data_IF_444834971636
#
_entry.id   IF_444834971636
#
_cell.length_a   1.000
_cell.length_b   1.000
_cell.length_c   1.000
_cell.angle_alpha   90.00
_cell.angle_beta   90.00
_cell.angle_gamma   90.00
#
_symmetry.space_group_name_H-M   'P 1'
#
loop_
_entity.id
_entity.type
_entity.pdbx_description
1 polymer ?
#
# COMPACT_ATOMS: atom_id res chain seq x y z
N UNK A 1 17.32 -6.59 -15.28
CA UNK A 1 16.50 -7.60 -15.12
C UNK A 1 17.08 -8.57 -13.92
N UNK A 2 16.34 -8.93 -13.11
CA UNK A 2 16.29 -9.49 -12.02
C UNK A 2 16.51 -11.01 -12.40
N UNK A 3 17.74 -11.34 -12.07
CA UNK A 3 17.87 -13.08 -12.76
C UNK A 3 16.67 -14.23 -12.00
N UNK A 4 16.21 -15.19 -13.10
CA UNK A 4 15.22 -15.79 -12.90
C UNK A 4 16.02 -16.80 -12.04
N UNK A 5 15.64 -16.82 -10.32
CA UNK A 5 15.76 -17.36 -9.23
C UNK A 5 16.52 -16.63 -7.95
N UNK A 6 16.93 -15.57 -7.95
CA UNK A 6 17.21 -14.55 -7.30
C UNK A 6 15.72 -14.39 -6.50
N UNK A 7 15.31 -14.19 -5.17
CA UNK A 7 14.61 -13.94 -4.25
C UNK A 7 14.76 -11.86 -4.27
N UNK A 8 13.74 -11.28 -4.51
CA UNK A 8 13.48 -9.62 -4.92
C UNK A 8 14.34 -8.94 -3.41
N UNK A 9 15.09 -8.29 -3.43
CA UNK A 9 15.25 -7.46 -2.01
C UNK A 9 15.32 -6.08 -1.97
N UNK A 10 14.20 -5.34 -0.82
CA UNK A 10 14.03 -4.37 -0.02
C UNK A 10 15.18 -3.93 0.81
N UNK A 11 15.53 -2.94 0.05
CA UNK A 11 16.38 -2.32 1.08
C UNK A 11 15.72 -1.67 1.94
N UNK A 12 15.83 -1.48 3.45
CA UNK A 12 15.02 -0.53 4.13
C UNK A 12 15.90 0.34 4.91
N UNK A 13 15.61 1.40 5.28
CA UNK A 13 16.62 2.41 6.34
C UNK A 13 16.48 1.93 7.75
N UNK A 14 15.48 1.02 8.16
CA UNK A 14 15.50 0.58 9.33
C UNK A 14 15.40 -0.85 9.26
N UNK A 15 15.56 -1.83 10.70
CA UNK A 15 15.13 -3.02 10.53
C UNK A 15 14.02 -3.19 11.71
N UNK A 16 12.75 -3.77 11.46
CA UNK A 16 11.52 -4.19 11.90
C UNK A 16 11.21 -5.05 12.04
N UNK A 17 10.95 -5.85 13.37
CA UNK A 17 10.02 -7.00 13.68
C UNK A 17 8.78 -6.42 14.13
N UNK A 18 7.64 -7.74 13.80
CA UNK A 18 5.87 -6.61 14.02
C UNK A 18 5.71 -8.46 14.28
N UNK A 19 5.51 -8.69 15.51
CA UNK A 19 4.71 -10.20 16.03
C UNK A 19 3.57 -10.04 16.73
N UNK A 20 2.57 -10.42 16.61
CA UNK A 20 1.43 -10.29 17.33
C UNK A 20 0.47 -11.30 16.82
N UNK A 21 -1.48 -11.00 17.28
CA UNK A 21 -1.94 -11.82 16.27
C UNK A 21 -3.53 -10.59 16.59
N UNK A 22 -4.51 -10.89 15.60
CA UNK A 22 -5.74 -9.82 15.52
C UNK A 22 -6.67 -11.19 15.94
N UNK A 23 -8.11 -10.73 16.32
CA UNK A 23 -8.68 -11.76 16.96
C UNK A 23 -9.63 -12.25 15.80
N UNK A 24 -10.00 -11.79 14.58
CA UNK A 24 -10.94 -11.85 13.01
C UNK A 24 -9.87 -12.13 12.29
N UNK A 25 -10.24 -11.30 10.95
CA UNK A 25 -9.99 -11.15 9.47
C UNK A 25 -8.09 -11.61 9.94
N UNK A 26 -7.48 -10.19 10.84
CA UNK A 26 -5.86 -10.30 10.76
C UNK A 26 -6.01 -11.58 11.82
N UNK A 27 -5.06 -12.38 11.15
CA UNK A 27 -4.73 -13.25 12.45
C UNK A 27 -3.43 -12.89 12.59
N UNK A 28 -2.40 -14.36 12.93
CA UNK A 28 -1.18 -14.39 13.28
C UNK A 28 -0.48 -13.07 11.84
N UNK A 29 0.75 -12.67 12.69
CA UNK A 29 1.88 -11.57 11.84
C UNK A 29 3.10 -12.21 12.65
N UNK A 30 3.87 -12.52 11.61
CA UNK A 30 5.56 -12.79 11.94
C UNK A 30 6.22 -11.98 11.18
N UNK A 31 6.36 -10.66 11.08
CA UNK A 31 8.08 -10.24 10.49
C UNK A 31 8.80 -9.81 10.86
N UNK A 32 10.41 -10.44 10.55
CA UNK A 32 11.61 -10.40 11.05
C UNK A 32 12.52 -9.45 10.01
N UNK A 33 13.25 -8.56 10.32
CA UNK A 33 13.91 -8.17 9.21
C UNK A 33 13.14 -7.86 7.83
N UNK A 34 12.07 -6.82 8.71
CA UNK A 34 11.61 -6.40 7.15
C UNK A 34 9.92 -7.24 6.50
N UNK A 35 10.41 -8.69 6.58
CA UNK A 35 9.89 -9.62 5.95
C UNK A 35 9.14 -10.66 6.60
N UNK A 36 8.16 -11.67 6.13
CA UNK A 36 7.75 -12.65 7.29
C UNK A 36 6.70 -12.80 6.19
N UNK A 37 5.64 -13.17 7.23
CA UNK A 37 3.93 -13.97 6.69
C UNK A 37 2.79 -13.18 7.40
N UNK A 38 1.72 -12.74 7.14
CA UNK A 38 0.67 -12.21 7.99
C UNK A 38 -0.65 -12.81 7.07
N UNK A 39 -1.36 -13.64 8.67
CA UNK A 39 -2.13 -14.41 8.00
C UNK A 39 -3.78 -13.43 7.74
N UNK A 40 -4.05 -13.74 6.82
CA UNK A 40 -5.39 -12.88 6.52
C UNK A 40 -6.73 -13.61 6.20
N UNK A 41 -7.99 -13.86 6.66
CA UNK A 41 -9.24 -14.70 6.60
C UNK A 41 -9.03 -16.10 6.88
N UNK A 42 -7.83 -16.45 7.93
CA UNK A 42 -7.64 -17.68 7.83
C UNK A 42 -6.44 -18.57 6.96
N UNK A 43 -5.95 -17.12 6.18
CA UNK A 43 -4.52 -17.87 5.12
C UNK A 43 -3.42 -17.41 5.11
N UNK A 44 -2.10 -17.48 6.19
CA UNK A 44 -1.10 -17.14 5.42
C UNK A 44 -0.15 -16.90 4.25
N UNK A 45 -0.01 -15.61 4.06
CA UNK A 45 0.45 -15.23 3.15
C UNK A 45 1.99 -14.24 3.50
N UNK A 46 3.06 -14.76 2.12
CA UNK A 46 4.35 -13.43 2.47
C UNK A 46 3.40 -12.07 2.37
N UNK A 47 4.92 -11.31 2.99
CA UNK A 47 4.96 -10.18 3.30
C UNK A 47 5.86 -9.62 3.47
N UNK A 48 5.74 -8.02 3.08
CA UNK A 48 7.33 -7.31 3.37
C UNK A 48 6.85 -6.13 4.14
N UNK A 49 6.88 -5.57 4.92
CA UNK A 49 6.90 -4.17 5.18
C UNK A 49 7.88 -2.95 4.30
N UNK A 50 7.89 -1.81 3.89
CA UNK A 50 8.33 -0.94 2.73
C UNK A 50 8.36 0.18 3.21
N UNK A 51 7.29 0.87 4.23
CA UNK A 51 7.10 2.30 4.66
C UNK A 51 6.86 2.04 5.84
N UNK A 52 7.25 2.98 6.39
CA UNK A 52 7.32 3.68 7.88
C UNK A 52 7.00 4.77 7.83
N UNK A 53 6.06 5.52 8.69
CA UNK A 53 5.58 6.93 9.09
C UNK A 53 5.06 7.06 10.06
N UNK A 54 5.66 8.28 10.83
CA UNK A 54 5.78 8.80 12.29
C UNK A 54 4.11 9.26 12.07
N UNK A 55 3.03 8.67 13.05
CA UNK A 55 1.87 9.56 13.07
C UNK A 55 1.53 9.73 14.31
N UNK A 56 1.36 11.02 14.73
CA UNK A 56 1.27 11.45 16.20
C UNK A 56 1.99 10.80 17.54
N UNK A 57 1.65 10.01 18.04
CA UNK A 57 2.12 8.95 18.93
C UNK A 57 1.95 7.19 18.32
N UNK A 58 1.72 7.47 17.04
CA UNK A 58 1.98 6.12 16.54
C UNK A 58 2.90 5.74 15.52
N UNK A 59 3.83 4.85 15.38
CA UNK A 59 4.65 4.61 13.97
C UNK A 59 3.41 3.46 13.30
N UNK A 60 3.52 3.95 12.04
CA UNK A 60 2.76 3.32 10.93
C UNK A 60 3.93 2.30 10.51
N UNK A 61 3.75 1.05 9.64
CA UNK A 61 4.48 0.61 8.78
C UNK A 61 3.28 -0.61 8.16
N UNK A 62 3.84 -0.11 7.02
CA UNK A 62 2.93 -0.38 5.65
C UNK A 62 3.81 -1.62 5.07
N UNK A 63 2.64 -2.42 5.21
CA UNK A 63 3.13 -4.02 4.87
C UNK A 63 2.69 -4.71 3.40
N UNK A 64 2.82 -4.94 2.78
CA UNK A 64 2.56 -5.20 1.30
C UNK A 64 2.35 -6.47 1.38
N UNK A 65 1.10 -7.57 1.20
CA UNK A 65 1.04 -8.69 1.05
C UNK A 65 0.80 -9.04 0.30
N UNK A 66 1.10 -10.61 -0.09
CA UNK A 66 0.77 -10.94 -1.21
C UNK A 66 0.32 -12.27 -2.10
N UNK A 67 -0.99 -12.79 -2.14
CA UNK A 67 -1.73 -13.76 -2.40
C UNK A 67 -1.50 -14.40 -4.06
N UNK A 68 -1.97 -15.56 -4.46
CA UNK A 68 -1.33 -16.45 -5.86
C UNK A 68 -2.42 -15.56 -7.18
N UNK A 69 -3.53 -14.95 -6.32
CA UNK A 69 -4.86 -14.41 -6.39
C UNK A 69 -5.27 -12.40 -6.32
N UNK A 70 -4.38 -11.96 -5.65
CA UNK A 70 -4.98 -10.55 -4.95
C UNK A 70 -3.79 -10.20 -4.10
N UNK A 71 -4.14 -8.40 -3.90
CA UNK A 71 -2.55 -8.09 -2.85
C UNK A 71 -4.00 -8.07 -1.79
N UNK A 72 -3.10 -7.86 -0.47
CA UNK A 72 -3.77 -6.60 0.68
C UNK A 72 -2.60 -5.96 1.23
N UNK A 73 -3.25 -4.56 1.25
CA UNK A 73 -2.28 -3.71 2.10
C UNK A 73 -2.75 -3.58 3.57
N UNK A 74 -2.07 -3.68 4.21
CA UNK A 74 -1.66 -4.13 5.21
C UNK A 74 -0.91 -2.70 6.42
N UNK A 75 -1.38 -2.00 6.96
CA UNK A 75 -0.56 -0.93 8.56
C UNK A 75 -0.76 -1.66 9.49
N UNK A 76 0.60 -1.67 10.29
CA UNK A 76 0.45 -2.12 11.78
C UNK A 76 1.04 -0.96 11.95
N UNK A 77 -0.11 -0.41 13.24
CA UNK A 77 0.14 0.77 13.65
C UNK A 77 0.70 0.27 15.20
N UNK A 78 1.57 1.04 15.54
CA UNK A 78 2.64 0.42 16.65
C UNK A 78 2.77 1.95 17.96
N UNK A 79 2.13 1.80 18.91
CA UNK A 79 2.22 2.54 19.95
C UNK A 79 3.72 2.38 20.82
N UNK A 80 4.70 3.13 20.83
CA UNK A 80 5.97 2.80 20.98
C UNK A 80 6.47 1.25 20.40
N UNK A 81 6.60 0.72 21.48
CA UNK A 81 6.91 -1.05 21.23
C UNK A 81 5.86 -1.84 20.95
N UNK A 82 4.48 -1.59 21.27
CA UNK A 82 3.24 -2.20 21.02
C UNK A 82 2.53 -2.45 20.03
N UNK A 83 1.84 -3.58 19.31
CA UNK A 83 1.22 -3.24 18.21
C UNK A 83 -0.03 -3.47 18.67
N UNK A 84 -0.84 -2.28 18.24
CA UNK A 84 -1.92 -2.24 18.77
C UNK A 84 -3.56 -2.40 17.93
N UNK A 85 -3.11 -1.84 16.15
CA UNK A 85 -4.56 -1.83 15.50
C UNK A 85 -3.18 -2.53 14.18
N UNK A 86 -4.10 -3.15 13.42
CA UNK A 86 -3.88 -3.25 12.06
C UNK A 86 -5.15 -2.93 11.02
N UNK A 87 -4.85 -2.21 10.26
CA UNK A 87 -5.79 -1.79 9.02
C UNK A 87 -5.54 -2.75 7.86
N UNK A 88 -6.36 -3.20 7.26
CA UNK A 88 -6.11 -3.98 6.33
C UNK A 88 -7.10 -3.31 5.00
N UNK A 89 -6.85 -3.90 3.64
CA UNK A 89 -7.77 -3.54 2.28
C UNK A 89 -6.97 -4.71 1.30
N UNK A 90 -8.26 -4.80 0.51
CA UNK A 90 -7.70 -5.53 -0.52
C UNK A 90 -8.13 -5.49 -1.83
N UNK A 91 -7.46 -6.26 -2.94
CA UNK A 91 -7.67 -5.86 -4.39
C UNK A 91 -9.17 -6.66 -4.64
N UNK A 92 -9.33 -7.83 -3.73
CA UNK A 92 -10.23 -8.52 -4.09
C UNK A 92 -11.60 -8.32 -3.57
N UNK A 93 -11.66 -6.90 -3.17
CA UNK A 93 -13.08 -6.02 -3.06
C UNK A 93 -13.08 -6.61 -1.16
N UNK A 94 -11.94 -6.78 -0.39
CA UNK A 94 -11.95 -6.63 1.03
C UNK A 94 -11.61 -4.66 1.08
N UNK A 95 -12.85 -4.47 1.95
CA UNK A 95 -12.77 -3.00 2.04
C UNK A 95 -11.86 -3.04 3.35
N UNK A 96 -11.74 -1.54 3.11
CA UNK A 96 -10.84 -1.05 4.21
C UNK A 96 -11.65 -1.01 5.91
N UNK A 97 -10.55 -2.25 6.68
CA UNK A 97 -11.78 -1.64 8.19
C UNK A 97 -9.91 -1.63 8.61
N UNK A 98 -10.46 -2.20 10.34
CA UNK A 98 -9.15 -2.61 10.77
C UNK A 98 -9.93 -3.64 12.08
N UNK A 99 -8.11 -3.88 12.63
CA UNK A 99 -8.47 -4.73 14.17
C UNK A 99 -7.89 -4.13 15.30
N UNK A 100 -8.11 -4.60 16.17
CA UNK A 100 -7.40 -4.26 17.38
C UNK A 100 -6.33 -5.88 17.72
N UNK A 101 -5.23 -5.60 18.04
CA UNK A 101 -4.34 -6.22 17.98
C UNK A 101 -3.85 -6.37 19.15
N UNK A 102 -2.87 -7.47 19.29
CA UNK A 102 -2.14 -7.73 20.80
C UNK A 102 -0.38 -8.27 20.13
N UNK A 103 0.21 -7.70 20.26
CA UNK A 103 1.67 -8.12 19.57
C UNK A 103 2.61 -6.79 19.95
N UNK A 104 3.82 -7.22 19.87
CA UNK A 104 5.19 -6.32 19.80
C UNK A 104 5.49 -5.86 18.30
N UNK A 105 6.35 -4.74 18.28
CA UNK A 105 6.70 -3.87 16.98
C UNK A 105 8.11 -3.33 17.55
N UNK A 106 9.22 -4.09 16.94
CA UNK A 106 10.79 -3.90 17.52
C UNK A 106 11.22 -3.09 16.88
N UNK A 107 11.98 -2.38 16.42
CA UNK A 107 12.78 -1.49 15.65
C UNK A 107 14.49 -2.09 15.91
N UNK A 108 15.38 -2.16 15.44
CA UNK A 108 16.56 -3.09 15.26
C UNK A 108 17.62 -2.02 14.41
N UNK A 109 18.79 -1.97 15.06
CA UNK A 109 19.69 -0.37 14.85
C UNK A 109 20.36 -1.11 13.50
N UNK A 110 19.59 0.18 12.53
CA UNK A 110 20.10 -0.02 10.98
C UNK A 110 19.31 0.09 9.64
N UNK A 111 20.06 0.03 8.63
CA UNK A 111 19.64 -0.60 7.36
C UNK A 111 19.17 -1.76 7.36
N UNK A 112 18.51 -2.65 6.57
CA UNK A 112 18.51 -3.99 6.40
C UNK A 112 17.82 -4.50 5.68
N UNK A 113 18.58 -5.73 4.85
CA UNK A 113 17.67 -5.91 3.25
C UNK A 113 16.46 -7.13 3.12
N UNK A 114 15.29 -6.55 3.26
CA UNK A 114 14.30 -7.80 3.54
C UNK A 114 14.44 -8.49 2.31
N UNK A 115 14.69 -9.81 2.65
CA UNK A 115 14.20 -10.68 1.11
C UNK A 115 13.15 -11.24 1.24
N UNK A 116 12.10 -10.98 0.61
CA UNK A 116 10.81 -11.72 0.45
C UNK A 116 10.46 -12.59 -1.07
N UNK A 117 9.92 -13.74 -1.04
CA UNK A 117 9.34 -14.42 -2.27
C UNK A 117 8.26 -14.49 -2.07
N UNK A 118 7.34 -13.84 -3.31
CA UNK A 118 6.11 -13.81 -3.99
C UNK A 118 5.55 -15.26 -4.40
N UNK A 119 4.76 -15.62 -4.52
CA UNK A 119 4.02 -16.45 -5.41
C UNK A 119 3.87 -15.10 -6.79
N UNK A 120 3.97 -16.51 -7.71
CA UNK A 120 3.54 -15.17 -9.07
C UNK A 120 1.72 -15.14 -8.80
N UNK A 121 1.51 -14.02 -8.92
CA UNK A 121 -0.04 -12.96 -9.16
C UNK A 121 -0.56 -12.89 -10.01
N UNK A 122 -1.66 -14.13 -10.27
CA UNK A 122 -2.59 -13.72 -11.23
C UNK A 122 -3.79 -13.18 -10.52
N UNK A 123 -4.42 -11.86 -10.69
CA UNK A 123 -6.17 -11.32 -9.70
C UNK A 123 -6.65 -11.04 -11.23
N UNK A 124 -7.69 -11.16 -10.48
CA UNK A 124 -8.86 -10.60 -11.59
C UNK A 124 -8.57 -8.54 -11.31
N UNK A 125 -9.11 -8.03 -12.45
CA UNK A 125 -9.29 -6.47 -12.21
C UNK A 125 -9.51 -6.62 -10.93
N UNK A 126 -9.62 -5.18 -9.93
CA UNK A 126 -10.56 -4.72 -8.66
C UNK A 126 -11.36 -4.26 -9.17
N UNK A 127 -12.86 -4.59 -8.45
CA UNK A 127 -13.70 -3.70 -8.54
C UNK A 127 -13.44 -2.30 -8.25
N UNK A 128 -13.56 -1.45 -9.21
CA UNK A 128 -13.16 0.19 -9.65
C UNK A 128 -14.11 1.11 -8.53
N UNK A 129 -13.37 2.39 -8.22
CA UNK A 129 -13.62 2.98 -7.14
C UNK A 129 -14.53 4.10 -8.26
N UNK A 130 -16.06 4.56 -7.29
CA UNK A 130 -16.73 5.57 -8.17
C UNK A 130 -16.60 6.77 -7.34
N UNK A 131 -17.11 7.72 -7.90
CA UNK A 131 -17.28 9.00 -7.13
C UNK A 131 -16.19 9.82 -7.27
N UNK A 132 -14.75 9.40 -7.80
CA UNK A 132 -13.57 10.49 -7.46
C UNK A 132 -13.60 10.75 -9.14
N UNK A 133 -13.12 11.82 -9.56
CA UNK A 133 -12.69 12.42 -11.29
C UNK A 133 -11.12 13.10 -10.79
N UNK A 134 -10.13 12.66 -11.40
CA UNK A 134 -8.81 13.17 -11.22
C UNK A 134 -8.92 13.49 -12.67
N UNK A 135 -8.18 14.78 -13.30
CA UNK A 135 -7.76 15.45 -14.21
C UNK A 135 -6.56 16.31 -14.40
N UNK A 136 -5.75 15.56 -15.16
CA UNK A 136 -4.17 16.34 -15.52
C UNK A 136 -3.90 15.99 -16.39
N UNK A 137 -2.58 16.67 -17.35
CA UNK A 137 -1.80 16.19 -18.20
C UNK A 137 -1.10 14.74 -18.02
N UNK A 138 -0.69 14.50 -16.74
CA UNK A 138 -0.13 13.24 -16.25
C UNK A 138 -0.66 12.05 -15.57
N UNK A 139 -1.73 12.41 -15.74
CA UNK A 139 -2.90 11.79 -14.63
C UNK A 139 -4.35 12.16 -14.83
N UNK A 140 -4.95 10.31 -15.25
CA UNK A 140 -6.70 10.82 -15.32
C UNK A 140 -6.99 9.38 -14.43
N UNK A 141 -7.98 9.93 -13.53
CA UNK A 141 -8.78 8.83 -12.95
C UNK A 141 -10.67 8.92 -13.13
N UNK A 142 -11.26 8.23 -13.35
CA UNK A 142 -12.57 8.16 -13.51
C UNK A 142 -13.87 7.56 -12.93
N UNK A 143 -14.54 8.26 -12.17
CA UNK A 143 -15.43 7.32 -11.22
C UNK A 143 -16.09 5.97 -12.01
N UNK A 144 -15.35 4.90 -11.69
CA UNK A 144 -15.94 3.64 -11.78
C UNK A 144 -14.90 2.72 -13.34
N UNK A 145 -14.19 4.12 -13.37
CA UNK A 145 -13.39 3.30 -14.86
C UNK A 145 -12.00 3.24 -14.44
N UNK A 146 -11.46 2.33 -15.69
CA UNK A 146 -9.44 2.62 -15.23
C UNK A 146 -9.13 4.00 -16.32
N UNK A 147 -8.22 4.55 -15.06
CA UNK A 147 -7.29 5.89 -15.48
C UNK A 147 -6.10 5.30 -16.17
N UNK A 148 -5.30 6.49 -15.87
CA UNK A 148 -4.28 6.59 -16.57
C UNK A 148 -3.18 7.59 -15.59
N UNK A 149 -1.30 6.88 -15.64
CA UNK A 149 -0.84 7.93 -14.93
C UNK A 149 0.53 7.78 -15.57
N UNK A 150 1.67 8.83 -15.84
CA UNK A 150 2.81 8.47 -16.36
C UNK A 150 3.81 8.39 -15.35
N UNK A 151 4.80 7.78 -15.70
CA UNK A 151 5.75 7.64 -14.46
C UNK A 151 6.97 7.20 -15.14
N UNK A 152 7.25 7.88 -16.23
CA UNK A 152 8.07 7.87 -17.22
C UNK A 152 7.41 6.42 -18.58
N UNK A 153 6.61 6.03 -18.28
CA UNK A 153 5.91 5.18 -18.83
C UNK A 153 4.45 4.70 -18.27
N UNK A 154 3.46 5.39 -19.29
CA UNK A 154 1.82 4.75 -19.03
C UNK A 154 1.33 3.80 -18.13
N UNK A 155 0.92 4.30 -17.16
CA UNK A 155 0.32 2.80 -16.14
C UNK A 155 -1.15 3.09 -16.35
N UNK A 156 -1.55 2.31 -16.33
CA UNK A 156 -3.23 1.88 -16.23
C UNK A 156 -3.40 2.25 -14.46
N UNK A 157 -4.10 2.98 -14.31
CA UNK A 157 -4.92 3.51 -12.46
C UNK A 157 -5.74 2.39 -12.84
N UNK A 158 -5.77 1.46 -11.88
CA UNK A 158 -7.25 1.05 -10.96
C UNK A 158 -7.49 1.50 -9.34
N UNK A 159 -8.45 2.41 -9.66
CA UNK A 159 -8.82 2.73 -8.01
C UNK A 159 -9.17 1.77 -7.34
N UNK A 160 -9.06 0.96 -6.40
CA UNK A 160 -9.98 0.06 -5.67
C UNK A 160 -10.79 0.34 -4.31
N UNK A 161 -10.08 1.39 -3.52
CA UNK A 161 -10.21 2.28 -2.24
C UNK A 161 -9.50 3.04 -2.38
N UNK A 162 -10.36 3.71 -1.22
CA UNK A 162 -10.76 5.14 -0.72
C UNK A 162 -10.27 5.14 1.01
N UNK A 163 -9.67 6.79 1.47
CA UNK A 163 -9.63 6.99 2.56
C UNK A 163 -10.00 8.19 2.64
N UNK A 164 -10.91 8.73 3.94
CA UNK A 164 -11.81 10.47 3.79
C UNK A 164 -10.68 10.46 5.38
N UNK A 165 -9.78 11.19 4.80
CA UNK A 165 -9.46 11.68 6.28
C UNK A 165 -9.48 13.18 6.36
N UNK A 166 -10.22 13.58 6.28
CA UNK A 166 -11.44 15.07 5.56
C UNK A 166 -10.88 16.02 7.56
N UNK A 167 -11.03 15.11 8.25
CA UNK A 167 -11.56 15.71 10.13
C UNK A 167 -10.91 14.68 11.01
N UNK A 168 -10.37 13.56 10.60
CA UNK A 168 -9.43 12.65 11.36
C UNK A 168 -8.32 12.40 11.62
N UNK A 169 -7.59 12.76 10.65
CA UNK A 169 -5.98 12.35 10.02
C UNK A 169 -5.11 13.28 10.23
N UNK A 170 -5.14 14.88 10.36
CA UNK A 170 -4.09 16.04 10.05
C UNK A 170 -5.51 17.05 10.06
N UNK A 171 -4.41 18.43 9.95
CA UNK A 171 -4.62 19.49 9.34
C UNK A 171 -3.55 20.21 8.47
N UNK A 172 -3.78 20.76 7.34
CA UNK A 172 -5.48 20.44 6.67
C UNK A 172 -5.97 18.69 6.37
N UNK A 173 -7.02 18.53 6.23
CA UNK A 173 -7.37 16.61 6.00
C UNK A 173 -7.08 16.91 4.74
N UNK A 174 -7.04 15.91 4.30
CA UNK A 174 -7.38 15.16 3.14
C UNK A 174 -8.08 13.55 2.64
N UNK A 175 -8.17 13.53 1.56
CA UNK A 175 -8.83 11.85 0.63
C UNK A 175 -7.69 11.54 0.07
N UNK A 176 -7.24 10.13 0.15
CA UNK A 176 -6.78 9.46 -0.93
C UNK A 176 -7.59 8.33 -1.49
N UNK A 177 -7.03 8.13 -2.93
CA UNK A 177 -7.20 7.23 -3.66
C UNK A 177 -6.07 6.09 -3.77
N UNK A 178 -6.45 5.02 -2.98
CA UNK A 178 -5.66 3.49 -3.29
C UNK A 178 -5.84 2.82 -4.66
N UNK A 179 -5.00 2.35 -5.29
CA UNK A 179 -5.11 1.84 -6.54
C UNK A 179 -3.85 0.74 -7.23
N UNK A 180 -4.30 -0.03 -8.12
CA UNK A 180 -3.24 -0.69 -8.53
C UNK A 180 -2.86 0.41 -9.87
N UNK A 181 -1.19 -0.08 -10.06
CA UNK A 181 -0.65 0.65 -11.36
C UNK A 181 -0.31 -0.10 -12.34
N UNK A 182 -0.84 -0.35 -13.41
CA UNK A 182 -0.55 -1.62 -14.16
C UNK A 182 0.44 -0.80 -15.42
N UNK A 183 1.42 -1.45 -15.49
CA UNK A 183 2.37 -1.39 -16.61
C UNK A 183 2.23 -2.63 -17.86
N UNK A 184 1.45 -2.50 -18.47
CA UNK A 184 1.14 -3.65 -19.31
C UNK A 184 2.28 -4.06 -20.25
N UNK A 185 3.23 -2.94 -20.66
CA UNK A 185 4.13 -3.39 -21.66
C UNK A 185 5.37 -3.86 -20.58
N UNK A 186 5.34 -4.01 -19.46
CA UNK A 186 6.51 -4.64 -18.62
C UNK A 186 5.96 -5.71 -17.74
N UNK A 187 4.65 -5.82 -17.94
CA UNK A 187 3.82 -6.91 -17.31
C UNK A 187 4.27 -6.97 -15.64
N UNK A 188 4.35 -5.43 -15.12
CA UNK A 188 4.53 -5.35 -13.70
C UNK A 188 3.52 -4.66 -13.31
N UNK A 189 3.41 -4.57 -12.14
CA UNK A 189 2.05 -3.78 -10.99
C UNK A 189 2.54 -3.50 -10.44
N UNK A 190 2.35 -2.07 -9.37
CA UNK A 190 2.35 -1.43 -8.23
C UNK A 190 1.50 -1.32 -7.76
N UNK A 191 1.17 -1.25 -6.03
CA UNK A 191 0.16 -0.64 -5.16
C UNK A 191 0.81 0.96 -5.25
N UNK A 192 0.08 2.13 -4.92
CA UNK A 192 0.03 3.23 -4.84
C UNK A 192 -0.90 4.08 -4.29
N UNK A 193 -0.67 5.25 -3.60
CA UNK A 193 -1.38 6.35 -3.02
C UNK A 193 -1.64 7.58 -3.53
N UNK A 194 -3.08 7.93 -4.23
CA UNK A 194 -3.12 9.53 -4.75
C UNK A 194 -3.92 10.01 -3.51
N UNK A 195 -2.98 10.89 -3.01
CA UNK A 195 -3.32 12.07 -1.92
C UNK A 195 -4.04 13.52 -2.39
N UNK A 196 -5.31 13.30 -1.80
CA UNK A 196 -6.15 14.58 -2.84
C UNK A 196 -5.95 15.76 -1.73
N UNK A 197 -5.41 16.79 -1.53
CA UNK A 197 -5.76 17.78 -0.46
C UNK A 197 -6.28 19.04 -1.26
N UNK A 198 -7.79 19.35 -0.26
CA UNK A 198 -8.82 20.21 -0.65
C UNK A 198 -8.13 21.78 -1.36
N UNK A 199 -8.11 22.09 -2.04
CA UNK A 199 -7.87 23.72 -2.68
C UNK A 199 -6.20 23.71 -3.01
N UNK A 200 -5.47 22.57 -3.27
CA UNK A 200 -4.65 22.38 -3.56
C UNK A 200 -4.54 22.30 -5.22
N UNK A 201 -3.61 22.72 -5.99
CA UNK A 201 -3.84 22.74 -7.41
C UNK A 201 -2.82 21.04 -8.23
N UNK A 202 -2.25 20.78 -6.88
CA UNK A 202 -1.51 19.59 -7.77
C UNK A 202 -2.05 18.12 -6.56
N UNK A 203 -1.78 17.01 -6.52
CA UNK A 203 -2.14 15.98 -6.26
C UNK A 203 -0.81 15.25 -6.03
N UNK A 204 -0.96 13.78 -4.58
CA UNK A 204 0.48 13.36 -4.50
C UNK A 204 0.16 12.04 -5.03
N UNK A 205 1.21 11.56 -5.52
CA UNK A 205 1.31 9.92 -5.65
C UNK A 205 2.15 9.77 -4.92
N UNK A 206 2.42 8.66 -4.39
CA UNK A 206 3.08 8.53 -2.85
C UNK A 206 2.88 6.50 -2.48
N UNK A 207 4.21 6.32 -1.54
CA UNK A 207 3.93 4.77 -1.29
C UNK A 207 3.87 3.49 -2.53
N UNK A 208 4.43 4.03 -3.44
CA UNK A 208 4.36 2.64 -4.24
C UNK A 208 5.47 1.25 -4.36
N UNK A 209 4.60 0.43 -4.09
CA UNK A 209 5.44 -0.54 -4.75
C UNK A 209 4.93 -2.04 -5.49
N UNK A 210 6.59 -1.42 -6.44
CA UNK A 210 5.95 -2.34 -7.79
C UNK A 210 6.71 -4.17 -7.43
N UNK A 211 5.55 -5.47 -7.75
CA UNK A 211 5.94 -6.49 -8.45
C UNK A 211 6.31 -6.78 -9.74
N UNK A 212 7.36 -7.36 -10.01
CA UNK A 212 7.98 -8.21 -8.70
C UNK A 212 9.24 -7.30 -8.24
N UNK A 213 10.14 -6.61 -8.73
CA UNK A 213 11.09 -5.71 -8.47
C UNK A 213 11.28 -4.86 -6.95
N UNK A 214 10.23 -4.90 -6.30
CA UNK A 214 10.04 -4.26 -5.29
C UNK A 214 10.43 -2.52 -5.48
N UNK A 215 10.71 -2.09 -6.92
CA UNK A 215 11.03 -1.09 -6.83
C UNK A 215 9.26 0.01 -6.80
N UNK A 216 10.01 1.68 -6.58
CA UNK A 216 9.50 2.32 -5.92
C UNK A 216 9.41 3.49 -6.98
N UNK A 217 8.48 3.45 -8.81
CA UNK A 217 8.37 4.42 -9.47
C UNK A 217 8.18 5.80 -9.18
N UNK A 218 7.62 6.24 -8.28
CA UNK A 218 7.12 7.26 -7.96
C UNK A 218 7.28 8.00 -7.14
N UNK A 219 8.24 7.66 -5.90
CA UNK A 219 8.86 8.19 -4.85
C UNK A 219 7.72 8.73 -4.23
N UNK A 220 7.94 10.18 -3.70
CA UNK A 220 6.88 11.16 -3.55
C UNK A 220 6.49 11.95 -5.03
N UNK A 221 5.36 11.96 -5.88
CA UNK A 221 4.99 12.36 -6.95
C UNK A 221 4.20 13.64 -7.06
N UNK A 222 4.85 14.95 -7.12
CA UNK A 222 2.96 15.61 -7.33
C UNK A 222 3.01 16.07 -8.48
N UNK A 223 1.97 15.97 -9.08
CA UNK A 223 0.86 15.63 -9.87
C UNK A 223 0.30 16.99 -9.91
N UNK A 224 0.56 18.13 -11.60
CA UNK A 224 -0.84 19.08 -11.32
C UNK A 224 -1.99 18.30 -12.04
N UNK A 225 -3.02 18.23 -11.38
CA UNK A 225 -4.35 17.90 -11.65
C UNK A 225 -5.66 18.47 -10.28
N UNK A 226 -6.61 18.71 -11.53
CA UNK A 226 -7.79 18.86 -10.68
C UNK A 226 -8.39 17.65 -10.09
N UNK A 227 -8.70 17.86 -9.47
CA UNK A 227 -10.11 16.63 -8.89
C UNK A 227 -11.34 16.89 -7.86
N UNK A 228 -12.23 16.03 -7.95
CA UNK A 228 -13.37 15.81 -7.52
C UNK A 228 -14.04 14.75 -7.13
N UNK A 229 -15.01 14.87 -6.07
CA UNK A 229 -15.69 13.80 -5.11
C UNK A 229 -17.21 13.89 -5.48
N UNK A 230 -18.31 13.17 -6.22
CA UNK A 230 -19.45 13.21 -5.89
C UNK A 230 -19.66 12.34 -4.69
N UNK A 231 -21.09 13.02 -3.98
CA UNK A 231 -21.31 12.22 -2.84
C UNK A 231 -22.11 10.86 -3.13
#
# INVERSE_FOLDING_TARGET
PVNPGDDPELTLDYDIAVQGFGPGFVGAIDLTGGSGTVELGGVTYPAVVYERQLFGVWTLYQTFVVGPDRWYIVWAYCEGQDLAVMYFEGTDGTALDYEETVGSCAEGPGPVQASVSFPAVSMEQPALLEGFTVEGPEVSIHSGEPGMVNLGTPHVVLPFEQVDCTSGCGAPGWREIHAVLWDPAAARACFGIFYLFDGDPEILLAYALTLPDLSDPAGVLALEATWSHAP
#
